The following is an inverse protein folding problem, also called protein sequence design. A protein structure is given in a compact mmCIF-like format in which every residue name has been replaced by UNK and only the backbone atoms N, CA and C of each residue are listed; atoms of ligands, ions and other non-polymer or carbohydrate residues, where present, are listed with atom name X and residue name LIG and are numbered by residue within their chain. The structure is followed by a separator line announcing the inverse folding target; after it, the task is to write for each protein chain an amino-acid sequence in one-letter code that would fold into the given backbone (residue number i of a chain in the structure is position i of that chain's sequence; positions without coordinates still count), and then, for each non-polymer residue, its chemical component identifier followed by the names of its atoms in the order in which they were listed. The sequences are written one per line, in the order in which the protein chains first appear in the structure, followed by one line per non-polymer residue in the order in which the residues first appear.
data_IF_570240514490
#
_entry.id   IF_570240514490
#
_cell.length_a   1.000
_cell.length_b   1.000
_cell.length_c   1.000
_cell.angle_alpha   90.00
_cell.angle_beta   90.00
_cell.angle_gamma   90.00
#
_symmetry.space_group_name_H-M   'P 1'
#
loop_
_entity.id
_entity.type
_entity.pdbx_description
1 polymer ?
#
# COMPACT_ATOMS: atom_id res chain seq x y z
N UNK A 1 -7.93 -2.79 -41.12
CA UNK A 1 -7.69 -3.83 -41.00
C UNK A 1 -8.56 -4.62 -40.34
N UNK A 2 -8.66 -6.35 -40.77
CA UNK A 2 -9.95 -7.10 -40.40
C UNK A 2 -9.22 -8.78 -39.59
N UNK A 3 -9.66 -8.88 -38.49
CA UNK A 3 -9.64 -10.36 -37.77
C UNK A 3 -10.46 -10.53 -37.72
N UNK A 4 -10.79 -12.15 -38.24
CA UNK A 4 -12.15 -13.22 -37.69
C UNK A 4 -10.91 -14.21 -36.45
N UNK A 5 -11.94 -14.30 -35.63
CA UNK A 5 -11.58 -15.37 -34.54
C UNK A 5 -12.98 -16.01 -34.16
N UNK A 6 -12.60 -17.24 -33.78
CA UNK A 6 -13.37 -18.55 -33.75
C UNK A 6 -13.20 -18.94 -31.78
N UNK A 7 -14.37 -18.67 -31.14
CA UNK A 7 -14.95 -19.09 -29.76
C UNK A 7 -14.79 -20.53 -29.82
N UNK A 8 -14.88 -20.59 -30.58
CA UNK A 8 -15.35 -22.30 -30.11
C UNK A 8 -13.77 -23.69 -31.21
N UNK A 9 -13.47 -22.65 -32.13
CA UNK A 9 -11.67 -23.70 -32.38
C UNK A 9 -10.43 -22.44 -32.24
N UNK A 10 -10.68 -21.20 -31.71
CA UNK A 10 -9.57 -20.92 -31.04
C UNK A 10 -8.94 -20.26 -32.94
N UNK A 11 -9.65 -20.47 -33.90
CA UNK A 11 -8.83 -20.08 -34.96
C UNK A 11 -8.87 -18.26 -35.07
N UNK A 12 -7.37 -18.02 -35.31
CA UNK A 12 -7.19 -16.56 -35.60
C UNK A 12 -6.95 -16.63 -36.79
N UNK A 13 -7.32 -15.65 -37.78
CA UNK A 13 -7.26 -15.61 -38.74
C UNK A 13 -7.22 -13.82 -38.91
N UNK A 14 -5.71 -12.95 -40.09
CA UNK A 14 -6.33 -11.74 -40.00
C UNK A 14 -5.68 -11.17 -41.48
N UNK A 15 -6.74 -10.13 -41.93
CA UNK A 15 -6.35 -9.59 -43.23
C UNK A 15 -6.07 -8.45 -43.07
N UNK A 16 -5.56 -7.57 -44.11
CA UNK A 16 -5.45 -6.10 -44.20
C UNK A 16 -5.86 -6.01 -45.50
N UNK A 17 -6.42 -4.57 -45.98
CA UNK A 17 -7.10 -4.56 -46.78
C UNK A 17 -5.50 -3.38 -47.73
N UNK A 18 -4.92 -3.86 -48.53
CA UNK A 18 -3.70 -3.58 -49.84
C UNK A 18 -3.99 -3.20 -50.98
N UNK A 19 -4.03 -1.84 -51.52
CA UNK A 19 -4.38 -1.88 -53.14
C UNK A 19 -5.61 -2.45 -53.66
N UNK A 20 -6.45 -2.26 -52.74
CA UNK A 20 -8.06 -2.83 -52.65
C UNK A 20 -8.00 -4.03 -53.18
N UNK A 21 -6.95 -5.19 -52.17
CA UNK A 21 -7.40 -6.73 -52.28
C UNK A 21 -6.92 -6.92 -50.92
N UNK A 22 -7.43 -7.68 -49.85
CA UNK A 22 -7.74 -8.39 -49.18
C UNK A 22 -6.19 -9.47 -49.00
N UNK A 23 -5.35 -8.47 -48.48
CA UNK A 23 -4.07 -10.05 -48.37
C UNK A 23 -4.30 -10.34 -46.80
N UNK A 24 -3.50 -11.67 -46.56
CA UNK A 24 -3.78 -12.54 -45.42
C UNK A 24 -2.37 -11.50 -44.88
N UNK A 25 -2.94 -11.46 -43.50
CA UNK A 25 -1.39 -11.48 -42.44
C UNK A 25 -0.37 -12.73 -41.83
N UNK A 26 0.29 -12.42 -42.09
CA UNK A 26 1.63 -13.64 -42.00
C UNK A 26 1.25 -14.15 -40.09
N UNK A 27 0.88 -14.66 -39.95
CA UNK A 27 1.34 -15.28 -38.23
C UNK A 27 2.67 -15.05 -37.72
N UNK A 28 3.19 -14.12 -36.79
CA UNK A 28 4.51 -14.25 -36.24
C UNK A 28 4.76 -15.65 -35.41
N UNK A 29 6.31 -15.99 -34.75
CA UNK A 29 6.90 -17.14 -34.29
C UNK A 29 5.65 -17.51 -33.41
N UNK A 30 5.14 -16.76 -32.08
CA UNK A 30 4.39 -17.10 -31.25
C UNK A 30 2.83 -17.12 -31.55
N UNK A 31 2.59 -17.09 -32.51
CA UNK A 31 1.30 -17.87 -33.43
C UNK A 31 -0.04 -16.39 -33.32
N UNK A 32 0.92 -15.30 -33.17
CA UNK A 32 -0.08 -13.88 -33.49
C UNK A 32 0.05 -13.35 -34.52
N UNK A 33 -1.19 -12.45 -34.82
CA UNK A 33 -1.01 -11.33 -35.67
C UNK A 33 -0.31 -9.81 -35.52
N UNK A 34 0.19 -9.67 -36.22
CA UNK A 34 0.66 -8.42 -36.52
C UNK A 34 -0.44 -7.01 -36.39
N UNK A 35 -1.12 -6.49 -36.20
CA UNK A 35 -1.66 -5.35 -36.49
C UNK A 35 -1.10 -3.54 -36.36
N UNK A 36 -1.28 -3.51 -37.46
CA UNK A 36 -0.10 -2.46 -38.00
C UNK A 36 -0.78 -0.88 -37.62
N UNK A 37 -2.53 -0.94 -37.83
CA UNK A 37 -3.21 0.24 -37.30
C UNK A 37 -2.78 0.35 -35.77
N UNK A 38 -2.83 -0.45 -34.70
CA UNK A 38 -2.92 -0.47 -33.51
C UNK A 38 -1.06 -0.60 -33.01
N UNK A 39 -0.30 -1.08 -33.58
CA UNK A 39 1.07 -1.37 -33.13
C UNK A 39 1.06 -2.42 -31.92
N UNK A 40 -0.05 -3.36 -32.22
CA UNK A 40 -0.30 -4.29 -31.19
C UNK A 40 0.16 -5.68 -32.18
N UNK A 41 0.29 -6.63 -31.44
CA UNK A 41 -0.16 -8.40 -31.90
C UNK A 41 -1.42 -8.54 -31.13
N UNK A 42 -1.89 -9.58 -32.26
CA UNK A 42 -3.46 -10.02 -31.91
C UNK A 42 -3.29 -11.80 -31.79
N UNK A 43 -3.79 -12.02 -30.35
CA UNK A 43 -3.35 -13.52 -30.46
C UNK A 43 -4.15 -14.04 -28.84
N UNK A 44 -4.12 -15.58 -29.22
CA UNK A 44 -5.35 -15.98 -28.42
C UNK A 44 -4.54 -16.51 -27.10
N UNK A 45 -5.35 -16.32 -25.62
CA UNK A 45 -4.57 -16.45 -24.65
C UNK A 45 -6.10 -16.92 -24.10
N UNK A 46 -5.66 -18.11 -22.87
CA UNK A 46 -6.51 -18.46 -22.13
C UNK A 46 -8.12 -18.52 -22.85
N UNK A 47 -7.77 -19.00 -23.87
CA UNK A 47 -9.34 -19.33 -24.70
C UNK A 47 -10.10 -18.03 -25.04
N UNK A 48 -9.01 -16.92 -25.40
CA UNK A 48 -9.97 -15.44 -25.75
C UNK A 48 -8.92 -14.95 -26.64
N UNK A 49 -9.77 -14.38 -27.17
CA UNK A 49 -8.79 -12.97 -27.91
C UNK A 49 -8.16 -11.83 -27.31
N UNK A 50 -6.91 -12.02 -26.97
CA UNK A 50 -6.50 -10.85 -26.43
C UNK A 50 -5.17 -9.87 -27.38
N UNK A 51 -4.78 -8.65 -26.65
CA UNK A 51 -3.44 -7.69 -27.61
C UNK A 51 -2.54 -8.01 -26.44
N UNK A 52 -1.60 -8.13 -27.49
CA UNK A 52 -0.08 -8.04 -26.97
C UNK A 52 0.59 -6.78 -27.33
N UNK A 53 1.67 -6.28 -26.54
CA UNK A 53 2.45 -5.06 -26.36
C UNK A 53 3.77 -6.09 -27.78
N UNK A 54 4.32 -4.65 -28.60
CA UNK A 54 5.10 -5.15 -29.66
C UNK A 54 6.70 -6.19 -28.76
N UNK A 55 6.74 -6.03 -27.50
CA UNK A 55 7.59 -6.82 -26.52
C UNK A 55 7.24 -8.30 -26.22
N UNK A 56 5.75 -8.57 -26.71
CA UNK A 56 5.07 -9.74 -25.97
C UNK A 56 4.89 -9.49 -24.56
N UNK A 57 4.03 -8.34 -24.40
CA UNK A 57 3.44 -8.25 -22.89
C UNK A 57 2.21 -8.52 -23.49
N UNK A 58 1.30 -8.96 -22.30
CA UNK A 58 -0.45 -9.44 -22.50
C UNK A 58 -0.62 -7.37 -21.83
N UNK A 59 -1.24 -6.95 -23.13
CA UNK A 59 -2.27 -5.90 -22.48
C UNK A 59 -3.11 -5.96 -21.70
N UNK A 60 -3.35 -5.62 -20.60
CA UNK A 60 -4.55 -5.71 -19.55
C UNK A 60 -6.07 -5.27 -20.48
N UNK A 61 -7.01 -5.46 -20.09
CA UNK A 61 -8.46 -4.99 -20.54
C UNK A 61 -8.53 -3.74 -19.08
N UNK A 62 -8.98 -2.96 -19.67
CA UNK A 62 -9.61 -1.63 -18.90
C UNK A 62 -10.08 -2.35 -17.34
N UNK A 63 -10.70 -3.22 -17.67
CA UNK A 63 -11.09 -3.82 -15.98
C UNK A 63 -9.88 -4.31 -15.25
N UNK A 64 -9.41 -5.16 -15.67
CA UNK A 64 -8.23 -5.61 -15.24
C UNK A 64 -6.65 -4.78 -15.02
N UNK A 65 -7.28 -3.55 -15.28
CA UNK A 65 -6.07 -2.10 -15.27
C UNK A 65 -6.58 -2.02 -13.82
N UNK A 66 -7.80 -1.37 -13.57
CA UNK A 66 -8.73 -0.53 -12.85
C UNK A 66 -8.66 -1.87 -11.35
N UNK A 67 -8.95 -3.16 -11.92
CA UNK A 67 -8.73 -4.05 -10.50
C UNK A 67 -7.61 -3.93 -9.86
N UNK A 68 -6.34 -3.78 -10.74
CA UNK A 68 -4.90 -4.17 -10.59
C UNK A 68 -4.25 -2.65 -9.32
N UNK A 69 -5.27 -1.54 -10.12
CA UNK A 69 -5.29 0.34 -9.28
C UNK A 69 -5.68 0.30 -8.04
N UNK A 70 -7.05 -0.53 -7.84
CA UNK A 70 -8.16 -0.38 -6.62
C UNK A 70 -6.65 -1.78 -5.70
N UNK A 71 -6.20 -2.66 -6.30
CA UNK A 71 -5.67 -3.07 -5.31
C UNK A 71 -4.31 -2.55 -5.08
N UNK A 72 -3.41 -1.80 -5.80
CA UNK A 72 -2.03 -0.48 -5.44
C UNK A 72 -3.06 0.08 -4.36
N UNK A 73 -4.10 0.41 -4.98
CA UNK A 73 -4.25 2.05 -3.68
C UNK A 73 -4.74 1.43 -2.35
N UNK A 74 -5.32 -0.42 -2.56
CA UNK A 74 -5.71 -0.56 -0.86
C UNK A 74 -4.49 -1.31 -0.35
N UNK A 75 -3.42 -1.66 -0.73
CA UNK A 75 -2.50 -2.05 -0.34
C UNK A 75 -1.28 -0.80 0.28
N UNK A 76 -1.51 0.36 -0.71
CA UNK A 76 -0.70 1.62 0.22
C UNK A 76 -2.48 2.14 1.15
N UNK A 77 -3.33 2.05 1.39
CA UNK A 77 -3.93 2.70 2.22
C UNK A 77 -3.84 1.42 3.75
N UNK A 78 -3.54 0.32 3.42
CA UNK A 78 -3.31 -0.91 4.86
C UNK A 78 -2.02 -0.12 4.98
N UNK A 79 -0.79 -0.23 4.62
CA UNK A 79 0.52 0.23 4.87
C UNK A 79 0.20 1.85 5.47
N UNK A 80 -0.42 2.70 5.30
CA UNK A 80 -0.48 4.04 5.63
C UNK A 80 -1.34 3.80 7.09
N UNK A 81 -2.32 2.81 7.33
CA UNK A 81 -2.91 2.03 8.44
C UNK A 81 -1.95 1.89 9.69
N UNK A 82 -1.40 0.74 9.15
CA UNK A 82 -0.37 0.35 9.59
C UNK A 82 0.62 1.27 10.57
N UNK A 83 1.12 1.88 9.92
CA UNK A 83 1.81 3.60 10.19
C UNK A 83 1.28 4.38 11.27
N UNK A 84 -0.34 4.53 10.44
CA UNK A 84 -0.94 5.63 11.93
C UNK A 84 -1.01 4.28 13.65
N UNK A 85 -1.41 3.33 12.92
CA UNK A 85 -1.47 2.48 14.56
C UNK A 85 -0.13 2.50 15.04
N UNK A 86 0.74 2.34 14.54
CA UNK A 86 2.69 2.55 15.45
C UNK A 86 2.73 3.37 15.83
N UNK A 87 2.30 4.84 14.69
CA UNK A 87 2.59 6.15 15.80
C UNK A 87 1.55 6.26 16.82
N UNK A 88 0.34 5.94 16.71
CA UNK A 88 -0.35 5.87 17.81
C UNK A 88 0.00 5.29 18.92
N UNK A 89 0.41 3.91 18.62
CA UNK A 89 0.77 3.62 19.92
C UNK A 89 2.14 3.66 20.66
N UNK A 90 3.06 4.48 19.65
CA UNK A 90 4.27 5.25 20.23
C UNK A 90 3.67 6.08 21.06
N UNK A 91 2.76 7.00 20.40
CA UNK A 91 1.94 7.97 21.61
C UNK A 91 1.47 8.00 22.58
N UNK A 92 0.35 6.74 22.76
CA UNK A 92 0.58 6.08 23.92
C UNK A 92 1.10 5.91 25.11
N UNK A 93 2.14 4.83 24.46
CA UNK A 93 3.53 4.88 25.14
C UNK A 93 4.38 5.69 26.26
N UNK A 94 4.59 6.93 25.16
CA UNK A 94 4.61 8.26 25.57
C UNK A 94 4.33 9.23 26.51
N UNK A 95 2.86 8.92 26.44
CA UNK A 95 1.82 9.81 26.96
C UNK A 95 1.98 8.85 28.57
N UNK A 96 1.93 7.44 28.66
CA UNK A 96 2.03 6.63 29.79
C UNK A 96 2.96 7.24 30.92
N UNK A 97 4.14 7.09 29.85
CA UNK A 97 5.35 7.60 30.76
C UNK A 97 5.58 8.71 31.03
N UNK A 98 4.68 10.03 30.39
CA UNK A 98 4.82 11.27 31.12
C UNK A 98 3.38 11.57 32.40
N UNK A 99 2.82 10.49 32.15
CA UNK A 99 1.67 10.12 33.32
C UNK A 99 2.75 9.55 34.78
N UNK A 100 3.56 8.69 34.31
CA UNK A 100 4.26 8.25 35.41
C UNK A 100 4.93 8.94 36.06
N UNK A 101 5.74 9.89 34.79
CA UNK A 101 7.16 10.64 35.89
C UNK A 101 6.50 12.11 36.33
N UNK A 102 5.06 12.41 36.10
CA UNK A 102 4.22 13.72 36.89
C UNK A 102 3.92 13.06 37.86
N UNK A 103 3.42 11.68 37.86
CA UNK A 103 2.55 11.28 39.58
C UNK A 103 4.07 10.93 40.48
N UNK A 104 5.16 10.77 39.91
CA UNK A 104 6.67 10.58 40.63
C UNK A 104 6.94 11.74 40.97
N UNK A 105 7.21 13.09 40.47
CA UNK A 105 7.84 14.59 41.00
C UNK A 105 6.00 14.92 42.05
N UNK A 106 5.00 14.73 41.29
CA UNK A 106 4.10 15.43 42.25
C UNK A 106 4.63 14.20 44.09
N UNK A 107 4.94 13.08 44.21
CA UNK A 107 5.04 12.35 44.83
C UNK A 107 6.67 13.12 46.12
N UNK A 108 7.28 13.32 45.24
CA UNK A 108 8.07 14.01 45.62
C UNK A 108 8.25 15.11 46.22
N UNK A 109 7.59 15.77 45.23
CA UNK A 109 7.23 17.31 46.33
C UNK A 109 5.74 17.68 47.11
N UNK A 110 5.02 16.34 47.23
CA UNK A 110 4.38 16.02 48.87
C UNK A 110 5.16 15.58 50.10
N UNK A 111 6.51 14.92 49.55
CA UNK A 111 7.31 14.14 50.43
C UNK A 111 8.03 15.48 51.13
N UNK A 112 8.58 16.00 50.31
CA UNK A 112 9.54 16.79 50.72
C UNK A 112 8.46 18.54 51.61
N UNK A 113 7.55 18.86 50.52
CA UNK A 113 6.31 19.75 51.82
C UNK A 113 5.82 18.95 53.02
N UNK A 114 5.79 17.66 53.25
CA UNK A 114 5.71 16.62 54.64
C UNK A 114 6.78 16.93 55.55
N UNK A 115 8.25 16.70 54.81
CA UNK A 115 9.12 16.57 55.79
C UNK A 115 9.65 18.42 56.34
N UNK A 116 9.00 19.42 55.22
CA UNK A 116 9.53 20.73 55.96
C UNK A 116 8.53 21.05 57.18
N UNK A 117 7.48 20.72 57.20
CA UNK A 117 6.45 20.57 57.66
C UNK A 117 6.56 20.14 59.63
N UNK A 118 7.02 18.87 58.76
CA UNK A 118 7.44 17.81 60.36
C UNK A 118 8.81 18.86 60.65
N UNK A 119 9.55 19.12 60.65
CA UNK A 119 11.09 19.83 61.09
C UNK A 119 10.60 21.10 61.52
N UNK A 120 9.44 21.96 60.64
CA UNK A 120 9.10 22.70 61.65
C UNK A 120 8.02 22.98 62.90
N UNK A 121 7.75 21.89 62.78
CA UNK A 121 6.91 21.56 64.20
C UNK A 121 7.94 20.75 65.17
N UNK A 122 9.15 19.99 64.89
CA UNK A 122 9.95 19.54 65.54
C UNK A 122 10.26 20.39 66.37
N UNK A 123 10.91 21.87 65.58
CA UNK A 123 11.71 22.93 66.32
C UNK A 123 10.80 23.75 66.75
N UNK A 124 9.77 23.87 67.07
CA UNK A 124 8.84 24.93 67.62
C UNK A 124 8.43 23.95 69.19
N UNK A 125 8.33 22.66 69.21
CA UNK A 125 8.88 21.69 70.20
C UNK A 125 10.36 21.65 71.41
N UNK A 126 11.19 22.68 70.26
CA UNK A 126 12.30 22.83 71.25
C UNK A 126 13.32 21.51 71.41
N UNK A 127 13.13 20.58 70.01
CA UNK A 127 14.06 19.40 69.58
C UNK A 127 15.07 19.89 68.14
N UNK A 128 16.27 20.14 68.57
CA UNK A 128 17.15 20.20 67.72
C UNK A 128 17.12 18.86 66.59
N UNK A 129 17.17 18.93 65.24
CA UNK A 129 16.82 17.44 64.49
C UNK A 129 17.82 17.18 64.04
N UNK A 130 19.16 17.71 64.11
CA UNK A 130 20.28 17.23 63.83
C UNK A 130 20.57 16.36 65.22
N UNK A 131 19.87 16.07 65.87
CA UNK A 131 20.64 14.90 67.41
C UNK A 131 20.63 13.63 67.33
N UNK A 132 19.76 12.94 66.29
CA UNK A 132 19.80 11.51 66.03
C UNK A 132 20.02 11.06 64.77
#
# INVERSE_FOLDING_TARGET
EYFWFSPNTLELVGWRLTDSEYKTIPVSENGWYWSQELGLYLGVWEDRLRYFTVEGRLVPTPEEANLEEIRKAEIERQKAEIERQRAETERQKAETERQKAETECQRADDAENKAAILEQKLRELGIEPDSL
#
